data_IF_459053672929
#
_entry.id   IF_459053672929
#
_cell.length_a   1.000
_cell.length_b   1.000
_cell.length_c   1.000
_cell.angle_alpha   90.00
_cell.angle_beta   90.00
_cell.angle_gamma   90.00
#
_symmetry.space_group_name_H-M   'P 1'
#
loop_
_entity.id
_entity.type
_entity.pdbx_description
1 polymer ?
#
# COMPACT_ATOMS: atom_id res chain seq x y z
N UNK A 1 -11.05 9.41 -1.14
CA UNK A 1 -10.00 10.34 -1.42
C UNK A 1 -8.45 9.94 -0.98
N UNK A 2 -8.07 9.65 -1.94
CA UNK A 2 -6.69 8.87 -1.84
C UNK A 2 -5.68 9.38 -1.27
N UNK A 3 -5.46 8.86 0.54
CA UNK A 3 -3.97 9.82 0.67
C UNK A 3 -2.53 10.47 -0.38
N UNK A 4 -2.76 10.09 -1.07
CA UNK A 4 -1.63 10.13 -1.98
C UNK A 4 -2.36 11.28 -3.11
N UNK A 5 -3.42 11.89 -3.14
CA UNK A 5 -4.32 12.67 -3.82
C UNK A 5 -3.20 14.17 -3.77
N UNK A 6 -2.99 14.61 -2.56
CA UNK A 6 -2.43 15.89 -2.54
C UNK A 6 -0.91 15.75 -3.47
N UNK A 7 -0.60 14.74 -4.06
CA UNK A 7 0.82 14.35 -4.23
C UNK A 7 0.76 14.14 -6.15
N UNK A 8 -0.63 13.59 -6.39
CA UNK A 8 -0.82 13.63 -7.85
C UNK A 8 -2.01 14.64 -8.24
N UNK A 9 -1.71 15.97 -9.11
CA UNK A 9 -2.67 16.70 -9.65
C UNK A 9 -3.03 15.67 -10.86
N UNK A 10 -4.36 16.63 -11.50
CA UNK A 10 -4.86 16.55 -12.69
C UNK A 10 -3.99 17.34 -13.71
N UNK A 11 -3.24 17.47 -14.26
CA UNK A 11 -2.23 17.90 -15.75
C UNK A 11 -3.49 18.99 -16.71
N UNK A 12 -2.95 19.88 -17.46
CA UNK A 12 -3.46 20.64 -18.45
C UNK A 12 -4.55 19.44 -19.55
N UNK A 13 -3.94 18.43 -19.40
CA UNK A 13 -4.62 17.56 -20.80
C UNK A 13 -5.28 16.46 -20.11
N UNK A 14 -5.35 16.36 -18.83
CA UNK A 14 -6.22 15.12 -17.83
C UNK A 14 -5.27 14.22 -17.46
N UNK A 15 -4.07 13.75 -17.58
CA UNK A 15 -2.81 13.63 -17.23
C UNK A 15 -2.50 13.74 -15.92
N UNK A 16 -1.99 12.36 -15.19
CA UNK A 16 -1.60 12.39 -14.01
C UNK A 16 -0.29 12.81 -13.76
N UNK A 17 -0.11 13.92 -13.02
CA UNK A 17 1.27 14.85 -13.27
C UNK A 17 1.65 14.64 -11.73
N UNK A 18 2.76 14.34 -10.80
CA UNK A 18 3.61 14.54 -9.57
C UNK A 18 3.16 15.94 -9.38
N UNK A 19 2.77 16.67 -7.97
CA UNK A 19 2.50 18.04 -7.71
C UNK A 19 3.33 19.16 -7.46
N UNK A 20 4.60 18.09 -7.50
CA UNK A 20 5.99 18.97 -6.97
C UNK A 20 6.76 19.25 -7.94
N UNK A 21 6.67 18.45 -9.19
CA UNK A 21 7.76 18.63 -10.22
C UNK A 21 6.60 19.15 -11.78
N UNK A 22 5.37 19.35 -12.11
CA UNK A 22 4.71 18.87 -12.76
C UNK A 22 4.97 17.69 -13.99
N UNK A 23 5.84 16.98 -13.43
CA UNK A 23 6.44 15.40 -14.43
C UNK A 23 5.25 14.56 -14.55
N UNK A 24 4.43 14.22 -16.04
CA UNK A 24 3.52 13.46 -16.04
C UNK A 24 4.33 11.68 -15.49
N UNK A 25 3.03 11.25 -14.50
CA UNK A 25 3.32 9.97 -13.59
C UNK A 25 3.72 8.99 -14.51
N UNK A 26 3.21 8.76 -16.02
CA UNK A 26 3.80 7.84 -16.93
C UNK A 26 5.28 8.12 -17.06
N UNK A 27 6.03 9.06 -17.69
CA UNK A 27 6.77 9.40 -17.91
C UNK A 27 7.91 9.04 -16.79
N UNK A 28 7.81 9.78 -15.59
CA UNK A 28 8.35 9.69 -14.29
C UNK A 28 8.26 7.92 -14.01
N UNK A 29 7.77 6.98 -14.23
CA UNK A 29 7.29 5.76 -14.09
C UNK A 29 8.65 5.28 -15.53
N UNK A 30 8.54 5.80 -16.52
CA UNK A 30 9.23 5.10 -17.47
C UNK A 30 10.44 5.33 -17.42
N UNK A 31 11.45 6.47 -17.11
CA UNK A 31 12.71 7.08 -16.57
C UNK A 31 13.37 6.46 -15.50
N UNK A 32 12.36 5.95 -14.65
CA UNK A 32 12.34 4.89 -13.40
C UNK A 32 12.96 3.58 -13.69
N UNK A 33 11.30 2.75 -15.08
CA UNK A 33 12.26 1.86 -15.66
C UNK A 33 13.29 1.80 -16.39
N UNK A 34 13.57 2.65 -17.06
CA UNK A 34 14.98 2.78 -17.58
C UNK A 34 16.36 3.16 -16.59
N UNK A 35 16.05 2.89 -15.57
CA UNK A 35 17.21 3.18 -14.72
C UNK A 35 17.47 4.25 -14.17
N UNK A 36 16.58 4.99 -14.37
CA UNK A 36 17.47 6.30 -13.45
C UNK A 36 17.18 6.55 -12.06
N UNK A 37 18.23 7.34 -11.64
CA UNK A 37 18.16 6.93 -9.61
C UNK A 37 16.95 7.96 -9.24
N UNK A 38 16.10 7.05 -8.15
CA UNK A 38 14.98 8.19 -7.84
C UNK A 38 15.96 9.26 -6.90
N UNK A 39 17.00 9.07 -6.50
CA UNK A 39 17.54 10.47 -5.59
C UNK A 39 17.48 11.53 -6.87
N UNK A 40 18.18 11.26 -7.86
CA UNK A 40 18.05 12.46 -8.68
C UNK A 40 16.98 13.39 -9.25
N UNK A 41 15.69 11.86 -9.19
CA UNK A 41 14.84 12.37 -9.73
C UNK A 41 13.37 13.03 -8.46
N UNK A 42 13.94 12.66 -7.38
CA UNK A 42 12.60 13.11 -6.70
C UNK A 42 14.05 13.75 -5.34
N UNK A 43 14.91 14.07 -5.50
CA UNK A 43 15.43 14.91 -4.33
C UNK A 43 14.37 15.66 -3.92
N UNK A 44 13.81 16.40 -4.15
CA UNK A 44 12.84 17.85 -3.90
C UNK A 44 11.41 17.19 -3.14
N UNK A 45 11.14 15.95 -3.87
CA UNK A 45 9.70 15.53 -2.88
C UNK A 45 9.85 14.02 -2.76
N UNK A 46 10.79 13.34 -1.99
CA UNK A 46 10.58 11.83 -1.94
C UNK A 46 9.49 11.32 -1.64
N UNK A 47 8.42 11.58 -1.41
CA UNK A 47 7.32 11.57 -1.05
C UNK A 47 6.12 11.46 -2.71
N UNK A 48 6.90 12.43 -3.79
CA UNK A 48 6.46 11.92 -4.73
C UNK A 48 6.43 10.41 -5.51
N UNK A 49 8.05 10.12 -5.06
CA UNK A 49 8.65 8.59 -6.12
C UNK A 49 6.87 7.28 -5.01
N UNK A 50 7.01 7.98 -3.78
CA UNK A 50 5.87 7.12 -3.20
C UNK A 50 4.83 7.08 -4.06
N UNK A 51 3.83 7.84 -3.93
CA UNK A 51 2.98 8.40 -5.01
C UNK A 51 2.95 7.68 -6.13
N UNK A 52 3.93 8.10 -6.89
CA UNK A 52 4.17 7.38 -8.46
C UNK A 52 4.32 5.95 -8.15
N UNK A 53 4.69 5.05 -7.69
CA UNK A 53 4.57 3.86 -7.14
C UNK A 53 3.72 2.96 -7.06
N UNK A 54 3.00 3.88 -5.98
CA UNK A 54 1.50 3.69 -5.44
C UNK A 54 0.53 3.75 -6.37
N UNK A 55 0.45 4.65 -7.07
CA UNK A 55 -0.28 4.42 -8.65
C UNK A 55 -0.46 3.68 -9.06
N UNK A 56 1.44 3.24 -9.72
CA UNK A 56 1.51 1.96 -10.77
C UNK A 56 0.93 0.86 -10.07
N UNK A 57 0.58 0.72 -9.05
CA UNK A 57 0.39 -0.66 -8.36
C UNK A 57 -1.35 -0.74 -7.93
N UNK A 58 -1.29 0.41 -7.30
CA UNK A 58 -2.94 0.27 -6.68
C UNK A 58 -3.78 1.46 -7.36
N UNK A 59 -3.59 2.19 -8.43
CA UNK A 59 -4.09 2.97 -9.37
C UNK A 59 -4.92 4.06 -8.33
N UNK A 60 -5.57 4.64 -9.07
CA UNK A 60 -6.97 5.62 -8.43
C UNK A 60 -7.99 5.05 -7.97
N UNK A 61 -8.99 6.06 -7.48
CA UNK A 61 -9.67 5.57 -6.59
C UNK A 61 -11.21 4.70 -7.18
N UNK A 62 -11.00 4.61 -8.45
CA UNK A 62 -11.96 3.81 -9.61
C UNK A 62 -11.56 2.36 -9.95
N UNK A 63 -10.01 2.37 -9.54
CA UNK A 63 -9.14 0.86 -9.53
C UNK A 63 -9.75 0.10 -9.03
N UNK A 64 -9.87 -1.11 -9.73
CA UNK A 64 -10.71 -2.39 -9.03
C UNK A 64 -9.29 -2.29 -7.83
N UNK A 65 -7.77 -2.66 -7.91
CA UNK A 65 -6.94 -2.47 -7.32
C UNK A 65 -5.86 -3.95 -7.40
N UNK A 66 -5.22 -4.38 -6.92
CA UNK A 66 -4.16 -5.90 -7.21
C UNK A 66 -5.28 -7.13 -7.02
N UNK A 67 -5.30 -8.11 -7.43
CA UNK A 67 -5.94 -9.03 -7.25
C UNK A 67 -5.35 -9.61 -6.28
N UNK A 68 -6.75 -10.43 -5.48
CA UNK A 68 -6.43 -10.99 -3.85
C UNK A 68 -5.23 -12.22 -3.51
N UNK A 69 -5.08 -12.54 -4.73
CA UNK A 69 -3.76 -13.42 -4.82
C UNK A 69 -2.71 -12.95 -5.20
N UNK A 70 -1.97 -12.80 -4.67
CA UNK A 70 -0.22 -12.65 -5.68
C UNK A 70 -0.08 -13.23 -6.77
N UNK A 71 0.49 -12.27 -7.56
CA UNK A 71 1.01 -13.17 -9.10
C UNK A 71 2.30 -11.91 -9.67
N UNK A 72 2.85 -12.11 -10.52
CA UNK A 72 3.81 -11.54 -11.40
C UNK A 72 3.68 -10.26 -11.53
N UNK A 73 4.64 -9.42 -10.80
CA UNK A 73 4.83 -7.86 -10.86
C UNK A 73 5.14 -7.29 -12.59
N UNK A 74 3.43 -6.61 -12.85
CA UNK A 74 3.46 -6.14 -13.76
C UNK A 74 4.45 -5.08 -14.62
N UNK A 75 5.14 -4.59 -13.68
CA UNK A 75 6.59 -3.71 -14.00
C UNK A 75 7.50 -4.00 -13.51
N UNK A 76 7.99 -5.23 -13.57
CA UNK A 76 9.69 -5.44 -12.82
C UNK A 76 10.60 -4.44 -12.62
N UNK A 77 10.82 -3.79 -13.43
CA UNK A 77 11.62 -2.37 -13.54
C UNK A 77 11.80 -1.71 -12.37
N UNK A 78 10.13 -1.01 -11.77
CA UNK A 78 10.10 -0.72 -10.61
C UNK A 78 10.82 -0.84 -9.15
N UNK A 79 11.18 -2.54 -9.45
CA UNK A 79 11.33 -2.66 -8.05
C UNK A 79 12.45 -2.17 -7.59
N UNK A 80 13.68 -1.87 -8.13
CA UNK A 80 14.70 -1.21 -7.85
C UNK A 80 14.03 -0.36 -7.01
N UNK A 81 13.80 0.95 -7.88
CA UNK A 81 13.27 1.75 -6.96
C UNK A 81 12.34 1.98 -6.08
N UNK A 82 11.89 0.60 -5.48
CA UNK A 82 10.90 0.58 -4.49
C UNK A 82 11.80 0.06 -3.01
N UNK A 83 13.02 -0.16 -3.18
CA UNK A 83 13.74 -1.01 -2.40
C UNK A 83 14.11 -0.39 -1.30
N UNK A 84 14.22 -1.31 -0.60
CA UNK A 84 15.00 -0.44 1.33
C UNK A 84 16.94 0.70 0.39
N UNK A 85 17.10 0.23 -0.45
CA UNK A 85 18.65 1.00 -0.72
C UNK A 85 18.50 2.05 -1.88
N UNK A 86 17.52 2.11 -2.82
CA UNK A 86 16.84 3.19 -3.00
C UNK A 86 16.32 4.48 -1.99
N UNK A 87 15.46 3.79 -1.24
CA UNK A 87 14.62 4.51 -0.23
C UNK A 87 15.67 5.52 0.93
N UNK A 88 16.82 4.75 1.01
CA UNK A 88 18.51 5.10 2.28
C UNK A 88 18.99 6.19 0.89
N UNK A 89 18.90 6.00 0.04
CA UNK A 89 19.61 7.20 -0.98
C UNK A 89 18.26 8.72 -0.86
N UNK A 90 17.07 8.67 -0.82
CA UNK A 90 16.30 9.78 -0.93
C UNK A 90 15.77 10.15 0.51
N UNK A 91 15.71 9.16 1.33
CA UNK A 91 15.81 9.48 2.74
C UNK A 91 16.81 8.67 3.77
N UNK A 92 17.96 9.86 3.97
CA UNK A 92 19.12 9.29 4.53
C UNK A 92 18.67 9.35 5.69
N UNK A 93 17.88 9.98 6.64
CA UNK A 93 18.03 10.12 8.02
C UNK A 93 16.78 9.22 8.36
N UNK A 94 15.84 8.75 7.58
CA UNK A 94 15.31 7.64 8.03
C UNK A 94 15.59 6.50 8.67
N UNK A 95 15.68 6.33 10.37
CA UNK A 95 16.01 4.51 10.03
C UNK A 95 15.63 3.32 9.05
N UNK A 96 16.43 2.72 8.75
CA UNK A 96 17.07 1.55 8.13
C UNK A 96 15.58 0.79 8.24
N UNK A 97 14.82 0.27 9.72
CA UNK A 97 13.93 -0.64 9.86
C UNK A 97 12.52 -0.26 9.18
N UNK A 98 12.16 1.07 9.48
CA UNK A 98 11.12 2.32 8.78
C UNK A 98 11.51 2.24 7.69
N UNK A 99 12.34 2.49 6.77
CA UNK A 99 12.63 2.29 5.27
C UNK A 99 12.24 1.21 4.69
N UNK A 100 12.55 -0.27 5.57
CA UNK A 100 12.27 -1.27 5.07
C UNK A 100 11.14 -1.92 4.89
N UNK A 101 9.99 -1.14 5.88
CA UNK A 101 8.59 -1.39 6.35
C UNK A 101 7.78 -0.47 5.37
N UNK A 102 9.19 0.52 4.89
CA UNK A 102 8.09 1.24 3.65
C UNK A 102 8.64 0.84 2.32
N UNK A 103 9.62 -0.07 2.27
CA UNK A 103 10.14 -0.84 1.34
C UNK A 103 8.79 -1.61 1.01
N UNK A 104 8.48 -2.74 1.68
CA UNK A 104 7.67 -3.93 1.57
C UNK A 104 6.01 -3.00 1.42
N UNK A 105 5.59 -2.26 2.01
CA UNK A 105 4.85 -1.44 1.41
C UNK A 105 4.76 -1.35 0.01
N UNK A 106 5.87 -0.73 -0.91
CA UNK A 106 5.90 -0.42 -2.44
C UNK A 106 5.73 -1.42 -2.95
N UNK A 107 6.93 -2.77 -2.63
CA UNK A 107 7.02 -4.26 -2.98
C UNK A 107 5.82 -4.34 -3.61
N UNK A 108 4.70 -4.57 -2.19
CA UNK A 108 3.61 -5.13 -2.29
C UNK A 108 3.05 -4.49 -3.18
N UNK A 109 2.84 -3.45 -3.12
CA UNK A 109 1.86 -2.45 -4.59
C UNK A 109 1.94 -3.12 -5.54
N UNK A 110 3.60 -3.23 -6.08
CA UNK A 110 3.45 -3.47 -7.26
C UNK A 110 3.73 -5.24 -7.50
N UNK A 111 3.11 -6.08 -6.55
CA UNK A 111 3.25 -7.21 -6.78
C UNK A 111 4.56 -7.75 -6.47
N UNK A 112 5.46 -7.52 -6.30
CA UNK A 112 7.14 -8.25 -5.77
C UNK A 112 6.65 -8.62 -4.24
N UNK A 113 6.00 -10.05 -4.02
CA UNK A 113 5.63 -10.97 -2.92
C UNK A 113 6.81 -11.24 -2.42
N UNK A 114 7.58 -11.93 -2.94
CA UNK A 114 8.47 -12.17 -2.62
C UNK A 114 9.84 -11.04 -1.56
N UNK A 115 10.03 -10.40 -2.37
CA UNK A 115 10.57 -8.98 -2.09
C UNK A 115 10.05 -8.23 -1.28
N UNK A 116 8.88 -8.05 -1.04
CA UNK A 116 8.42 -7.09 0.27
C UNK A 116 8.08 -8.34 1.52
N UNK A 117 8.08 -9.49 1.54
CA UNK A 117 8.07 -10.34 2.79
C UNK A 117 9.03 -10.32 3.36
N UNK A 118 10.43 -10.45 2.22
CA UNK A 118 11.84 -10.40 2.76
C UNK A 118 12.03 -8.92 3.41
N UNK A 119 11.30 -7.59 2.74
CA UNK A 119 11.62 -6.18 3.64
C UNK A 119 10.69 -6.51 5.11
N UNK A 120 9.67 -6.63 5.04
CA UNK A 120 9.02 -6.71 6.21
C UNK A 120 9.61 -7.66 7.29
N UNK A 121 10.17 -8.98 6.63
CA UNK A 121 10.96 -9.88 7.69
C UNK A 121 11.87 -9.31 8.53
N UNK A 122 12.83 -8.63 7.39
CA UNK A 122 13.89 -7.99 8.11
C UNK A 122 13.37 -6.73 8.79
N UNK A 123 12.41 -5.92 8.30
CA UNK A 123 11.82 -4.52 9.51
C UNK A 123 11.49 -5.17 10.52
N UNK A 124 10.72 -6.38 11.29
CA UNK A 124 10.05 -6.82 12.08
C UNK A 124 11.44 -7.15 13.07
N UNK A 125 12.43 -8.04 11.90
CA UNK A 125 13.75 -8.45 12.76
C UNK A 125 14.43 -7.60 13.69
N UNK A 126 14.51 -6.11 13.09
CA UNK A 126 15.57 -4.92 13.48
C UNK A 126 14.48 -4.14 14.68
N UNK A 127 13.33 -4.94 14.84
CA UNK A 127 12.70 -4.01 15.44
C UNK A 127 11.45 -3.02 15.08
N UNK A 128 10.96 -2.79 13.92
CA UNK A 128 10.52 -2.46 13.44
C UNK A 128 8.94 -3.21 13.40
N UNK A 129 7.92 -2.71 14.59
CA UNK A 129 6.33 -4.04 14.32
C UNK A 129 5.47 -3.26 13.98
N UNK A 130 5.84 -2.21 14.06
CA UNK A 130 4.41 -1.13 14.11
C UNK A 130 3.40 -0.96 12.43
N UNK A 131 4.41 -1.30 11.24
CA UNK A 131 3.94 -1.37 9.94
C UNK A 131 4.44 -2.87 9.30
N UNK A 132 5.52 -3.28 9.78
CA UNK A 132 6.41 -4.60 9.32
C UNK A 132 5.35 -5.79 9.67
N UNK A 133 4.89 -5.91 10.63
CA UNK A 133 3.85 -6.66 10.93
C UNK A 133 2.30 -6.37 10.20
N UNK A 134 1.94 -5.51 9.72
CA UNK A 134 1.03 -5.83 8.89
C UNK A 134 1.42 -5.65 7.44
N UNK A 135 1.99 -5.59 7.25
CA UNK A 135 2.49 -5.36 5.50
C UNK A 135 2.74 -7.03 5.38
N UNK A 136 3.60 -7.84 6.71
CA UNK A 136 3.21 -9.74 6.65
C UNK A 136 2.04 -10.12 6.69
N UNK A 137 1.24 -9.13 7.36
CA UNK A 137 -0.14 -9.85 7.19
C UNK A 137 -1.07 -9.83 5.91
N UNK A 138 -0.64 -8.68 5.27
CA UNK A 138 -1.29 -8.85 4.23
C UNK A 138 -0.60 -9.31 2.97
N UNK A 139 0.68 -9.67 3.19
CA UNK A 139 1.41 -10.68 2.34
C UNK A 139 0.93 -12.25 2.25
N UNK A 140 0.53 -12.75 3.56
CA UNK A 140 0.27 -13.92 3.50
C UNK A 140 -1.26 -14.14 3.29
N UNK A 141 -1.90 -12.91 3.43
CA UNK A 141 -3.45 -12.55 3.10
C UNK A 141 -3.21 -13.01 1.34
N UNK A 142 -2.41 -12.64 0.44
CA UNK A 142 -2.41 -12.81 -0.80
C UNK A 142 -1.60 -14.26 -1.09
N UNK A 143 -1.08 -14.97 -0.45
CA UNK A 143 -0.56 -16.67 -0.03
C UNK A 143 -1.87 -17.30 0.33
N UNK A 144 -3.10 -16.93 -0.06
CA UNK A 144 -3.82 -16.94 0.54
C UNK A 144 -4.43 -17.92 1.70
N UNK A 145 -2.87 -17.88 2.88
CA UNK A 145 -2.68 -18.37 3.49
C UNK A 145 -3.60 -17.55 5.15
N UNK A 146 -4.48 -18.40 5.58
CA UNK A 146 -5.58 -17.70 6.38
C UNK A 146 -4.75 -17.88 7.71
N UNK A 147 -4.09 -18.87 7.92
CA UNK A 147 -3.64 -19.30 9.06
C UNK A 147 -2.16 -18.41 9.86
N UNK A 148 -1.49 -18.64 8.46
CA UNK A 148 -0.22 -17.16 8.85
C UNK A 148 -0.86 -15.62 8.70
N UNK A 149 -1.83 -15.43 7.69
CA UNK A 149 -2.19 -13.86 7.82
C UNK A 149 -3.26 -13.77 9.30
N UNK A 150 -3.57 -14.63 9.60
CA UNK A 150 -4.31 -14.50 11.20
C UNK A 150 -2.73 -14.68 12.38
N UNK A 151 -2.03 -15.33 12.17
CA UNK A 151 -0.51 -14.99 13.01
C UNK A 151 -0.18 -13.65 13.24
N UNK A 152 0.26 -12.96 12.05
CA UNK A 152 0.77 -12.00 11.83
C UNK A 152 -0.41 -10.48 12.22
N UNK A 153 -1.47 -10.69 11.81
CA UNK A 153 -2.74 -10.10 12.48
C UNK A 153 -2.49 -9.72 13.65
N UNK A 154 -2.58 -11.06 14.66
CA UNK A 154 -2.59 -10.80 15.73
C UNK A 154 -1.68 -10.30 16.47
N UNK A 155 -0.40 -10.34 16.20
CA UNK A 155 1.24 -9.14 16.06
C UNK A 155 0.51 -7.88 15.87
N UNK A 156 0.26 -7.82 15.28
CA UNK A 156 -0.67 -6.41 14.98
C UNK A 156 -1.14 -5.64 15.62
N UNK A 157 -2.42 -6.83 16.62
CA UNK A 157 -3.20 -6.35 17.38
C UNK A 157 -4.35 -5.02 17.33
N UNK A 158 -4.28 -4.03 18.17
CA UNK A 158 -4.93 -2.72 17.69
C UNK A 158 -3.98 -1.48 17.25
N UNK A 159 -4.48 -1.77 16.24
CA UNK A 159 -3.68 -0.78 14.98
C UNK A 159 -4.35 0.73 15.14
N UNK A 160 -3.79 2.35 14.91
CA UNK A 160 -4.20 3.11 14.75
C UNK A 160 -5.02 3.42 13.86
N UNK A 161 -5.24 3.22 12.28
CA UNK A 161 -5.91 2.60 11.54
C UNK A 161 -6.86 2.61 11.07
N UNK A 162 -7.58 1.48 12.28
CA UNK A 162 -8.39 0.35 12.25
C UNK A 162 -9.71 1.46 12.46
N UNK A 163 -9.79 2.38 13.03
CA UNK A 163 -10.88 3.11 13.07
C UNK A 163 -11.16 3.95 11.50
N UNK A 164 -10.19 4.26 10.34
CA UNK A 164 -9.93 5.57 9.68
C UNK A 164 -10.61 4.40 8.68
N UNK A 165 -9.94 3.18 8.44
CA UNK A 165 -10.25 2.00 7.59
C UNK A 165 -11.51 1.97 7.69
N UNK A 166 -12.04 1.43 8.97
CA UNK A 166 -13.62 1.02 9.01
C UNK A 166 -14.24 2.34 8.61
N UNK A 167 -14.15 3.62 8.70
CA UNK A 167 -14.73 4.70 8.08
C UNK A 167 -14.64 4.94 6.54
N UNK A 168 -13.44 4.92 5.72
CA UNK A 168 -12.97 5.12 4.74
C UNK A 168 -13.77 3.72 3.47
N UNK A 169 -14.13 2.40 4.31
CA UNK A 169 -14.66 1.15 3.85
C UNK A 169 -16.20 1.19 3.81
N UNK A 170 -16.32 1.69 5.24
CA UNK A 170 -18.70 1.98 5.27
C UNK A 170 -19.33 1.99 3.52
N UNK A 171 -19.22 3.28 2.81
CA UNK A 171 -19.42 3.49 1.63
C UNK A 171 -18.90 2.48 0.69
N UNK A 172 -18.25 1.58 0.60
CA UNK A 172 -17.87 0.65 -0.30
C UNK A 172 -18.76 -0.45 -0.22
N UNK A 173 -19.00 -0.66 1.55
CA UNK A 173 -19.81 -2.02 2.04
C UNK A 173 -21.27 -1.73 1.57
N UNK A 174 -21.17 -0.68 1.87
CA UNK A 174 -23.16 -0.05 1.34
C UNK A 174 -23.51 0.20 0.11
N UNK A 175 -22.62 0.33 -0.54
CA UNK A 175 -23.24 0.31 -2.11
C UNK A 175 -23.10 -1.37 -2.59
N UNK A 176 -22.02 -2.11 -1.71
CA UNK A 176 -22.43 -3.78 -2.06
C UNK A 176 -23.77 -4.05 -1.54
N UNK A 177 -23.70 -3.86 -0.43
CA UNK A 177 -25.55 -4.07 0.22
C UNK A 177 -25.75 -4.89 0.63
N UNK A 178 -24.48 -5.93 1.34
CA UNK A 178 -24.95 -6.63 2.55
C UNK A 178 -24.07 -6.07 4.11
N UNK A 179 -25.53 -5.95 4.80
CA UNK A 179 -25.16 -5.44 6.23
C UNK A 179 -24.72 -6.80 6.74
N UNK A 180 -24.70 -7.82 6.70
CA UNK A 180 -23.65 -8.74 7.45
C UNK A 180 -22.68 -8.64 7.36
N UNK A 181 -22.23 -8.98 5.84
CA UNK A 181 -20.65 -8.42 5.89
C UNK A 181 -19.94 -7.20 6.04
N UNK A 182 -20.66 -6.52 6.22
CA UNK A 182 -20.36 -4.49 6.61
C UNK A 182 -20.45 -4.74 8.20
N UNK A 183 -21.26 -5.45 9.02
CA UNK A 183 -20.99 -5.47 10.35
C UNK A 183 -19.68 -6.07 11.37
N UNK A 184 -19.46 -7.65 10.16
CA UNK A 184 -18.43 -8.19 10.49
C UNK A 184 -17.03 -7.51 10.08
N UNK A 185 -17.31 -6.60 8.99
CA UNK A 185 -15.52 -5.34 8.69
C UNK A 185 -15.78 -4.68 9.43
N UNK A 186 -16.44 -3.80 9.76
CA UNK A 186 -16.83 -2.39 10.29
C UNK A 186 -17.63 -2.44 11.37
N UNK A 187 -17.75 -3.45 12.29
CA UNK A 187 -18.39 -3.30 13.03
C UNK A 187 -17.82 -2.33 14.47
N UNK A 188 -18.46 -2.65 15.96
CA UNK A 188 -18.13 -1.56 16.92
C UNK A 188 -16.97 -1.42 17.12
N UNK A 189 -16.16 -2.57 16.87
CA UNK A 189 -14.36 -2.31 16.97
C UNK A 189 -13.56 -1.63 16.15
N UNK A 190 -14.07 -1.28 14.73
CA UNK A 190 -13.49 -0.79 14.06
C UNK A 190 -13.02 -1.70 12.83
N UNK A 191 -12.00 -1.79 12.06
CA UNK A 191 -11.69 -2.61 10.46
C UNK A 191 -11.11 -3.98 11.38
N UNK A 192 -12.05 -5.14 10.86
CA UNK A 192 -11.80 -6.46 11.33
C UNK A 192 -10.46 -7.33 10.24
N UNK A 193 -9.42 -6.95 10.73
CA UNK A 193 -8.84 -7.83 9.30
C UNK A 193 -9.12 -9.25 9.29
N UNK A 194 -9.49 -10.31 10.61
CA UNK A 194 -9.94 -11.70 10.37
C UNK A 194 -11.34 -11.59 9.85
N UNK A 195 -11.79 -10.56 9.42
CA UNK A 195 -13.43 -10.57 8.43
C UNK A 195 -12.91 -10.23 6.99
N UNK A 196 -11.67 -9.62 7.13
CA UNK A 196 -10.87 -9.21 5.75
C UNK A 196 -10.22 -10.71 5.44
N UNK A 197 -9.48 -11.21 6.00
CA UNK A 197 -9.05 -12.30 5.35
C UNK A 197 -9.78 -13.49 4.76
N UNK A 198 -10.77 -13.55 5.69
CA UNK A 198 -12.09 -14.27 5.54
C UNK A 198 -13.12 -14.38 4.00
N UNK A 199 -13.31 -12.95 3.73
CA UNK A 199 -13.63 -12.48 2.76
C UNK A 199 -12.87 -12.70 1.36
N UNK A 200 -11.43 -12.35 1.50
CA UNK A 200 -10.33 -12.82 0.61
C UNK A 200 -10.72 -14.33 0.17
N UNK A 201 -10.33 -15.21 1.16
CA UNK A 201 -10.49 -16.68 0.92
C UNK A 201 -11.47 -16.88 0.32
N UNK A 202 -12.80 -16.33 0.81
CA UNK A 202 -13.85 -16.94 -0.14
C UNK A 202 -14.35 -16.58 -0.80
N UNK A 203 -14.11 -15.09 -1.45
CA UNK A 203 -14.96 -14.42 -2.55
C UNK A 203 -14.17 -15.36 -3.74
N UNK A 204 -15.06 -15.70 -4.58
CA UNK A 204 -15.11 -16.17 -5.53
C UNK A 204 -14.41 -15.70 -7.26
N UNK A 205 -14.27 -15.98 -7.69
CA UNK A 205 -12.96 -15.20 -8.79
C UNK A 205 -14.26 -14.96 -9.96
N UNK A 206 -14.38 -13.27 -10.49
CA UNK A 206 -15.02 -13.28 -11.32
C UNK A 206 -16.37 -12.10 -10.42
N UNK A 207 -16.70 -12.70 -9.39
CA UNK A 207 -17.67 -12.27 -8.51
C UNK A 207 -17.65 -10.46 -7.95
N UNK A 208 -18.62 -10.14 -7.73
CA UNK A 208 -19.22 -8.93 -7.21
C UNK A 208 -18.26 -8.88 -5.74
N UNK A 209 -18.43 -9.56 -4.80
CA UNK A 209 -17.97 -10.02 -3.75
C UNK A 209 -16.32 -9.93 -4.04
N UNK A 210 -15.94 -10.49 -4.91
CA UNK A 210 -13.84 -10.39 -5.17
C UNK A 210 -13.90 -9.05 -5.66
N UNK A 211 -14.09 -8.43 -6.35
CA UNK A 211 -14.31 -6.90 -6.64
C UNK A 211 -14.59 -6.09 -5.59
N UNK A 212 -15.63 -6.14 -4.91
CA UNK A 212 -15.21 -5.75 -3.24
C UNK A 212 -14.07 -5.84 -2.92
N UNK A 213 -14.02 -7.08 -2.18
CA UNK A 213 -12.25 -7.48 -1.69
C UNK A 213 -11.61 -6.90 -2.18
N UNK A 214 -11.11 -6.63 -3.51
CA UNK A 214 -10.24 -5.79 -4.17
C UNK A 214 -10.10 -4.11 -3.88
N UNK A 215 -11.00 -3.66 -3.80
CA UNK A 215 -11.16 -2.44 -3.67
C UNK A 215 -11.01 -1.58 -2.21
N UNK A 216 -11.31 -2.99 -1.23
CA UNK A 216 -11.25 -3.14 -0.12
C UNK A 216 -9.49 -3.56 0.51
N UNK A 217 -8.82 -4.15 -0.19
CA UNK A 217 -7.68 -4.06 -0.05
C UNK A 217 -7.15 -2.95 -0.66
N UNK A 218 -7.36 -2.88 -1.86
CA UNK A 218 -6.31 -1.16 -2.55
C UNK A 218 -6.79 -0.29 -1.23
N UNK A 219 -7.80 -0.14 -0.60
CA UNK A 219 -7.89 1.15 0.24
C UNK A 219 -6.87 1.30 1.27
N UNK A 220 -7.32 -0.23 1.73
CA UNK A 220 -5.99 -0.64 3.18
C UNK A 220 -4.70 -0.53 3.00
N UNK A 221 -4.14 -1.11 1.59
CA UNK A 221 -2.78 -0.96 1.41
C UNK A 221 -2.41 0.46 1.33
N UNK A 222 -3.16 1.15 0.44
CA UNK A 222 -3.07 3.15 0.45
C UNK A 222 -2.85 3.68 1.49
N UNK A 223 -3.77 3.51 2.23
CA UNK A 223 -3.48 3.83 3.95
C UNK A 223 -2.61 3.12 4.62
N UNK A 224 -2.28 2.36 4.58
CA UNK A 224 -1.11 1.44 5.17
C UNK A 224 -0.07 2.41 4.82
N UNK A 225 0.54 2.45 3.71
CA UNK A 225 1.24 2.89 2.73
C UNK A 225 1.57 4.21 3.03
N UNK A 226 0.52 4.90 2.85
CA UNK A 226 0.85 6.53 3.64
C UNK A 226 1.18 6.57 4.87
N UNK A 227 0.55 5.80 6.41
CA UNK A 227 1.04 6.09 7.20
C UNK A 227 2.41 5.14 7.63
N UNK A 228 3.00 4.30 6.74
CA UNK A 228 4.24 4.25 7.12
C UNK A 228 5.37 5.22 6.34
N UNK A 229 4.65 6.04 5.26
CA UNK A 229 5.54 6.99 4.74
C UNK A 229 5.28 8.21 5.93
N UNK A 230 4.48 8.61 6.43
CA UNK A 230 4.54 9.76 7.64
C UNK A 230 5.68 9.78 8.97
N UNK A 231 5.27 7.76 9.28
CA UNK A 231 6.06 7.72 9.96
C UNK A 231 7.69 7.81 9.23
N UNK A 232 8.03 7.68 8.23
CA UNK A 232 9.53 7.59 8.05
C UNK A 232 9.79 9.29 7.68
N UNK A 233 9.28 9.53 7.08
CA UNK A 233 9.52 11.14 6.97
C UNK A 233 8.99 12.26 8.16
N UNK A 234 8.39 11.37 9.06
CA UNK A 234 7.94 12.28 10.38
C UNK A 234 7.40 13.32 10.58
N UNK A 235 7.18 13.32 11.71
CA UNK A 235 5.84 14.66 11.76
C UNK A 235 6.25 16.08 11.73
N UNK A 236 6.41 16.55 10.50
CA UNK A 236 6.94 17.98 9.80
C UNK A 236 7.74 18.16 8.37
N UNK A 237 7.33 17.39 7.96
CA UNK A 237 7.39 17.34 6.09
C UNK A 237 6.02 17.90 4.82
N UNK A 238 5.00 18.04 5.44
CA UNK A 238 3.83 18.79 5.04
C UNK A 238 4.19 20.01 4.94
N UNK A 239 4.83 21.06 4.53
CA UNK A 239 4.47 22.53 4.31
C UNK A 239 4.38 22.37 2.46
#
# INVERSE_FOLDING_TARGET
MSPFQPRIAIGTGGAPVLSASGLPVDEALRRLEAGEPPAEMFAVSPLDLVAALAFAGLGDEESPGLMLVQGAPERPGLLASASEAALAGLLPLAPRPQRLALSAGLLQALDAWDASHEAAQEADDLGERRFSAYWHGIAHRREPDAGNASYWFRRVGRHPLFPELAQAARPLLEAHGDSGLTKRLVGSGGWDPYAMIDLCTNARRDSGLERLARRLQRLEMTRLLAATTEAVVGPGSGD
#
